data_IF_075212287535
#
_entry.id   IF_075212287535
#
_cell.length_a   1.000
_cell.length_b   1.000
_cell.length_c   1.000
_cell.angle_alpha   90.00
_cell.angle_beta   90.00
_cell.angle_gamma   90.00
#
_symmetry.space_group_name_H-M   'P 1'
#
loop_
_entity.id
_entity.type
_entity.pdbx_description
1 polymer ?
#
# COMPACT_ATOMS: atom_id res chain seq x y z
N UNK A 1 10.65 -11.88 -10.93
CA UNK A 1 9.35 -11.37 -10.93
C UNK A 1 8.37 -10.94 -11.49
N UNK A 2 7.11 -10.96 -12.12
CA UNK A 2 6.40 -10.72 -13.50
C UNK A 2 6.68 -9.21 -13.16
N UNK A 3 6.41 -8.33 -12.35
CA UNK A 3 6.23 -7.33 -12.13
C UNK A 3 8.37 -6.09 -12.47
N UNK A 4 8.71 -7.34 -12.57
CA UNK A 4 10.19 -7.07 -13.14
C UNK A 4 10.42 -7.18 -14.29
N UNK A 5 9.90 -8.34 -15.13
CA UNK A 5 10.02 -8.49 -16.35
C UNK A 5 8.85 -7.63 -17.26
N UNK A 6 7.71 -7.30 -16.44
CA UNK A 6 6.29 -5.92 -17.36
C UNK A 6 7.46 -4.66 -17.13
N UNK A 7 7.84 -4.15 -16.24
CA UNK A 7 9.02 -2.94 -16.54
C UNK A 7 9.57 -3.07 -17.28
N UNK A 8 10.78 -4.30 -17.56
CA UNK A 8 11.59 -4.03 -18.49
C UNK A 8 11.12 -4.43 -20.26
N UNK A 9 9.51 -4.63 -20.11
CA UNK A 9 9.03 -4.74 -21.60
C UNK A 9 8.66 -3.55 -21.89
N UNK A 10 8.28 -2.66 -20.74
CA UNK A 10 7.89 -1.11 -21.36
C UNK A 10 8.46 -0.35 -21.44
N UNK A 11 9.71 -0.06 -20.65
CA UNK A 11 11.39 0.34 -21.07
C UNK A 11 11.33 0.44 -22.60
N UNK A 12 11.36 -1.67 -23.18
CA UNK A 12 11.78 -1.33 -24.59
C UNK A 12 10.84 -1.17 -25.84
N UNK A 13 9.47 -0.61 -25.05
CA UNK A 13 8.43 -0.14 -25.41
C UNK A 13 8.37 1.45 -25.81
N UNK A 14 8.51 1.78 -24.58
CA UNK A 14 8.78 3.38 -24.39
C UNK A 14 10.40 4.20 -24.09
N UNK A 15 10.78 4.86 -24.67
CA UNK A 15 12.34 4.67 -24.16
C UNK A 15 12.82 5.87 -23.25
N UNK A 16 11.88 6.62 -22.78
CA UNK A 16 11.50 7.24 -21.34
C UNK A 16 11.85 6.45 -20.63
N UNK A 17 10.73 5.14 -20.25
CA UNK A 17 11.39 4.46 -18.89
C UNK A 17 12.27 3.76 -19.06
N UNK A 18 13.13 3.58 -17.98
CA UNK A 18 14.10 3.24 -17.91
C UNK A 18 13.92 1.40 -17.43
N UNK A 19 14.78 0.45 -17.69
CA UNK A 19 14.70 -0.95 -17.43
C UNK A 19 14.83 -0.90 -15.91
N UNK A 20 14.87 -0.60 -14.49
CA UNK A 20 14.44 -0.42 -13.37
C UNK A 20 13.48 0.73 -12.94
N UNK A 21 12.56 1.60 -14.16
CA UNK A 21 11.96 2.65 -13.66
C UNK A 21 10.98 2.25 -11.97
N UNK A 22 10.91 3.18 -11.52
CA UNK A 22 10.09 2.54 -10.15
C UNK A 22 8.44 2.97 -10.57
N UNK A 23 7.64 1.92 -10.73
CA UNK A 23 6.07 1.90 -10.35
C UNK A 23 5.71 2.99 -9.04
N UNK A 24 5.74 3.98 -9.19
CA UNK A 24 5.17 5.19 -8.33
C UNK A 24 3.59 5.99 -8.93
N UNK A 25 2.60 5.33 -8.17
CA UNK A 25 1.51 5.38 -8.64
C UNK A 25 1.00 7.44 -8.91
N UNK A 26 1.42 8.29 -8.50
CA UNK A 26 1.73 9.66 -8.32
C UNK A 26 2.01 9.24 -9.95
N UNK A 27 3.41 9.30 -10.05
CA UNK A 27 4.00 9.63 -11.37
C UNK A 27 3.23 8.98 -12.48
N UNK A 28 3.28 8.01 -12.38
CA UNK A 28 2.77 7.40 -13.43
C UNK A 28 0.88 7.89 -14.03
N UNK A 29 0.35 8.62 -12.76
CA UNK A 29 -1.14 9.20 -13.09
C UNK A 29 -0.59 10.44 -13.71
N UNK A 30 0.20 11.24 -13.22
CA UNK A 30 0.59 12.22 -13.64
C UNK A 30 1.62 12.83 -14.76
N UNK A 31 2.01 11.46 -15.35
CA UNK A 31 3.22 11.12 -16.45
C UNK A 31 4.49 12.01 -16.23
N UNK A 32 4.57 11.92 -15.06
CA UNK A 32 5.86 12.19 -14.29
C UNK A 32 7.18 11.53 -14.41
N UNK A 33 8.42 12.09 -13.78
CA UNK A 33 9.41 11.35 -13.76
C UNK A 33 10.06 10.21 -15.49
N UNK A 34 10.63 9.55 -15.05
CA UNK A 34 10.78 8.87 -16.37
C UNK A 34 8.75 7.94 -17.37
N UNK A 35 7.94 8.20 -17.15
CA UNK A 35 6.48 8.02 -17.03
C UNK A 35 6.04 9.52 -18.06
N UNK A 36 7.21 10.18 -18.09
CA UNK A 36 7.12 11.59 -19.21
C UNK A 36 6.85 10.87 -20.52
N UNK A 37 5.79 11.97 -21.26
CA UNK A 37 4.85 11.05 -22.77
C UNK A 37 4.16 10.48 -22.38
N UNK A 38 3.85 9.72 -21.33
CA UNK A 38 2.79 8.68 -21.57
C UNK A 38 1.50 9.59 -22.06
N UNK A 39 0.71 9.36 -22.93
CA UNK A 39 -0.44 9.45 -23.24
C UNK A 39 -1.61 8.96 -21.67
N UNK A 40 -2.47 9.67 -21.45
CA UNK A 40 -3.69 9.08 -20.46
C UNK A 40 -4.23 7.44 -20.53
N UNK A 41 -4.27 7.20 -21.91
CA UNK A 41 -5.10 5.87 -21.83
C UNK A 41 -3.37 4.73 -21.48
N UNK A 42 -2.34 5.36 -21.64
CA UNK A 42 -1.16 4.36 -21.91
C UNK A 42 -1.04 4.06 -20.24
N UNK A 43 -1.07 5.30 -19.34
CA UNK A 43 -0.87 5.69 -17.92
C UNK A 43 -1.56 4.23 -17.26
N UNK A 44 -3.45 4.68 -17.60
CA UNK A 44 -4.61 3.61 -16.93
C UNK A 44 -3.99 2.22 -17.46
N UNK A 45 -3.50 2.33 -18.56
CA UNK A 45 -3.07 1.06 -18.96
C UNK A 45 -1.79 -0.08 -18.09
N UNK A 46 -0.91 1.06 -17.75
CA UNK A 46 -0.33 0.59 -16.84
C UNK A 46 -0.92 0.08 -15.35
N UNK A 47 -1.41 0.78 -14.98
CA UNK A 47 -1.86 0.63 -13.91
C UNK A 47 -2.68 -1.03 -13.71
N UNK A 48 -3.63 -0.82 -15.47
CA UNK A 48 -4.74 -2.04 -15.32
C UNK A 48 -3.35 -3.68 -15.22
N UNK A 49 -2.12 -3.29 -16.29
CA UNK A 49 -1.65 -4.53 -16.32
C UNK A 49 -0.77 -4.77 -14.97
N UNK A 50 -0.22 -4.20 -13.78
CA UNK A 50 -0.02 -3.83 -12.76
C UNK A 50 -1.20 -4.77 -12.11
N UNK A 51 -2.11 -4.19 -11.70
CA UNK A 51 -3.17 -4.71 -11.14
C UNK A 51 -3.39 -6.31 -11.56
N UNK A 52 -3.69 -6.12 -12.91
CA UNK A 52 -3.75 -7.80 -13.05
C UNK A 52 -2.88 -9.04 -12.92
N UNK A 53 -1.28 -8.54 -12.44
CA UNK A 53 -0.67 -9.45 -12.18
C UNK A 53 -0.32 -9.40 -10.67
N UNK A 54 -1.31 -8.39 -10.00
CA UNK A 54 -1.13 -8.68 -8.50
C UNK A 54 -2.68 -9.56 -7.87
N UNK A 55 -3.80 -9.33 -9.17
CA UNK A 55 -4.96 -10.54 -8.35
C UNK A 55 -4.68 -11.54 -9.28
N UNK A 56 -4.00 -11.97 -10.30
CA UNK A 56 -3.27 -13.17 -11.03
C UNK A 56 -2.11 -13.79 -9.51
N UNK A 57 -1.68 -13.48 -9.22
CA UNK A 57 -0.85 -13.63 -7.66
C UNK A 57 -1.01 -14.02 -6.74
N UNK A 58 -2.46 -14.38 -6.37
CA UNK A 58 -3.31 -14.61 -5.19
C UNK A 58 -2.80 -13.90 -3.79
N UNK A 59 -2.57 -12.77 -4.18
CA UNK A 59 -2.06 -11.93 -2.60
C UNK A 59 -3.50 -11.46 -1.81
N UNK A 60 -3.91 -11.21 -0.68
CA UNK A 60 -4.83 -10.63 -0.01
C UNK A 60 -4.06 -9.27 0.44
N UNK A 61 -4.94 -8.31 0.33
CA UNK A 61 -4.89 -6.69 0.02
C UNK A 61 -5.75 -6.13 1.55
N UNK A 62 -5.14 -5.82 2.27
CA UNK A 62 -5.20 -4.99 3.76
C UNK A 62 -5.07 -3.24 3.35
N UNK A 63 -6.04 -2.64 3.87
CA UNK A 63 -5.86 -1.15 3.64
C UNK A 63 -6.28 -0.96 5.16
N UNK A 64 -5.67 0.04 5.39
CA UNK A 64 -5.80 0.69 6.73
C UNK A 64 -6.11 2.25 6.79
N UNK A 65 -6.57 2.72 7.17
CA UNK A 65 -6.81 5.00 6.97
C UNK A 65 -7.23 4.99 7.99
N UNK A 66 -6.39 6.59 8.54
CA UNK A 66 -7.05 7.30 9.32
C UNK A 66 -7.70 8.73 8.80
N UNK A 67 -8.34 9.19 9.37
CA UNK A 67 -9.26 10.12 9.11
C UNK A 67 -8.32 10.93 10.35
N UNK A 68 -7.32 11.81 9.98
CA UNK A 68 -5.96 12.76 10.73
C UNK A 68 -7.20 14.03 11.09
N UNK A 69 -7.77 14.77 10.99
CA UNK A 69 -8.77 15.89 11.06
C UNK A 69 -9.70 15.14 12.38
N UNK A 70 -10.64 14.18 12.06
CA UNK A 70 -11.09 13.74 13.31
C UNK A 70 -10.86 13.11 14.32
N UNK A 71 -9.18 12.72 14.44
CA UNK A 71 -8.52 12.12 14.96
C UNK A 71 -7.87 13.54 16.45
N UNK A 72 -7.55 14.60 15.59
CA UNK A 72 -6.70 15.65 15.87
C UNK A 72 -7.67 16.17 16.92
N UNK A 73 -9.28 16.60 16.45
CA UNK A 73 -9.98 17.18 17.27
C UNK A 73 -10.97 16.41 18.10
N UNK A 74 -10.58 15.07 18.58
CA UNK A 74 -11.29 13.84 19.72
C UNK A 74 -10.08 13.86 20.57
N UNK A 75 -8.68 14.06 20.01
CA UNK A 75 -8.03 13.55 21.15
C UNK A 75 -6.77 14.85 21.30
N UNK A 76 -6.63 15.68 22.45
CA UNK A 76 -5.44 16.67 22.35
C UNK A 76 -4.06 15.81 22.38
N UNK A 77 -3.57 14.59 22.82
CA UNK A 77 -2.55 13.99 22.45
C UNK A 77 -2.56 12.92 21.75
N UNK A 78 -2.46 12.99 20.73
CA UNK A 78 -2.87 11.59 19.70
C UNK A 78 -1.91 11.29 19.45
N UNK A 79 -2.19 9.88 19.15
CA UNK A 79 -0.74 9.26 18.60
C UNK A 79 -0.16 9.16 17.16
N UNK A 80 0.83 9.63 16.84
CA UNK A 80 1.35 9.52 15.66
C UNK A 80 0.45 8.98 14.19
N UNK A 81 0.04 9.65 13.41
CA UNK A 81 -0.97 8.85 12.47
C UNK A 81 -0.67 7.98 11.99
N UNK A 82 1.12 7.87 11.70
CA UNK A 82 1.50 6.81 10.82
C UNK A 82 1.99 5.55 11.72
N UNK A 83 1.94 5.40 13.46
CA UNK A 83 1.91 4.74 14.13
C UNK A 83 0.92 3.98 14.20
N UNK A 84 -0.35 4.98 14.42
CA UNK A 84 -1.58 3.89 14.37
C UNK A 84 -2.32 3.49 12.94
N UNK A 85 -1.99 3.88 12.02
CA UNK A 85 -2.17 2.83 10.86
C UNK A 85 -1.47 1.58 10.67
N UNK A 86 -0.19 1.99 11.05
CA UNK A 86 0.81 0.44 11.09
C UNK A 86 0.49 -0.79 12.41
N UNK A 87 0.47 0.46 13.47
CA UNK A 87 -0.21 -0.76 14.39
C UNK A 87 -1.34 -1.72 13.92
N UNK A 88 -2.69 -0.82 13.24
CA UNK A 88 -3.72 -1.38 12.51
C UNK A 88 -3.86 -2.58 11.65
N UNK A 89 -2.08 -2.34 10.66
CA UNK A 89 -1.93 -3.13 9.73
C UNK A 89 -1.66 -4.71 10.34
N UNK A 90 -0.51 -4.32 11.17
CA UNK A 90 0.39 -5.60 11.85
C UNK A 90 -0.65 -6.27 12.94
N UNK A 91 -1.93 -5.89 13.47
CA UNK A 91 -3.24 -6.40 13.98
C UNK A 91 -3.75 -7.39 12.77
N UNK A 92 -3.64 -6.83 11.76
CA UNK A 92 -4.51 -7.58 10.57
C UNK A 92 -3.40 -8.41 9.65
N UNK A 93 -2.01 -8.50 10.14
CA UNK A 93 -1.41 -9.20 9.26
C UNK A 93 -1.50 -10.48 10.68
N UNK A 94 -0.97 -10.42 11.93
CA UNK A 94 -1.54 -11.13 12.85
C UNK A 94 -2.58 -12.14 12.70
N UNK A 95 -3.97 -11.22 12.39
CA UNK A 95 -4.90 -12.01 12.66
C UNK A 95 -4.79 -13.04 11.13
N UNK A 96 -4.53 -12.98 9.60
CA UNK A 96 -4.11 -13.21 8.84
C UNK A 96 -3.43 -14.51 9.00
N UNK A 97 -1.89 -14.20 9.30
CA UNK A 97 -1.45 -15.32 9.78
C UNK A 97 -1.76 -16.89 10.84
N UNK A 98 -2.06 -16.30 11.65
CA UNK A 98 -2.85 -16.86 12.67
C UNK A 98 -3.95 -18.08 12.14
N UNK A 99 -4.81 -17.03 10.81
CA UNK A 99 -6.16 -17.65 10.24
C UNK A 99 -5.28 -19.06 9.50
N UNK A 100 -3.98 -18.61 8.85
CA UNK A 100 -3.35 -19.76 7.97
C UNK A 100 -2.33 -20.73 8.68
N UNK A 101 -2.08 -20.71 10.03
CA UNK A 101 -1.40 -21.49 10.55
C UNK A 101 -0.22 -20.81 10.05
N UNK A 102 0.21 -19.91 9.88
CA UNK A 102 1.78 -19.41 9.50
C UNK A 102 2.41 -18.61 10.03
N UNK A 103 3.57 -18.36 9.98
CA UNK A 103 4.23 -16.90 10.50
C UNK A 103 4.36 -15.73 9.17
N UNK A 104 4.29 -14.16 9.53
CA UNK A 104 4.82 -13.36 8.51
C UNK A 104 6.03 -12.85 9.18
N UNK A 105 6.87 -12.62 7.80
CA UNK A 105 7.82 -11.01 8.05
C UNK A 105 7.02 -10.23 7.45
N UNK A 106 7.55 -9.05 8.17
CA UNK A 106 7.10 -7.56 7.61
C UNK A 106 8.41 -6.92 6.96
N UNK A 107 7.65 -6.02 5.55
CA UNK A 107 8.96 -5.22 4.99
C UNK A 107 8.00 -4.21 4.60
N UNK A 108 8.82 -2.91 5.24
CA UNK A 108 7.95 -1.65 4.69
C UNK A 108 9.07 -0.69 3.92
N UNK A 109 8.13 0.10 3.60
CA UNK A 109 8.88 1.18 2.66
C UNK A 109 9.79 2.26 4.21
N UNK A 110 10.68 2.54 3.37
CA UNK A 110 11.55 4.12 4.67
C UNK A 110 10.68 5.10 5.05
N UNK A 111 10.66 4.90 6.54
CA UNK A 111 10.62 5.88 7.00
C UNK A 111 11.14 6.58 8.04
N UNK A 112 11.15 7.58 8.54
CA UNK A 112 12.56 8.36 9.23
C UNK A 112 12.24 8.37 10.88
N UNK A 113 11.14 7.24 11.19
CA UNK A 113 11.60 6.69 12.66
C UNK A 113 11.08 5.58 12.50
N UNK A 114 12.08 4.51 11.61
CA UNK A 114 12.54 3.25 11.68
C UNK A 114 12.88 2.27 12.79
N UNK A 115 13.59 2.86 13.70
CA UNK A 115 14.27 2.32 14.96
C UNK A 115 13.23 2.55 15.68
N UNK A 116 12.40 3.54 15.93
CA UNK A 116 10.94 3.53 17.10
C UNK A 116 9.99 2.29 16.84
N UNK A 117 9.80 2.15 15.01
CA UNK A 117 8.89 1.49 15.11
C UNK A 117 9.07 -0.23 15.00
N UNK A 118 10.47 -0.50 14.86
CA UNK A 118 11.02 -1.72 15.30
C UNK A 118 10.69 -1.94 16.54
N UNK A 119 10.96 -1.08 18.09
CA UNK A 119 10.66 -1.03 18.89
C UNK A 119 9.96 -1.34 18.98
N UNK A 120 8.90 -0.46 18.82
CA UNK A 120 6.84 -0.91 18.91
C UNK A 120 6.75 -1.85 18.25
N UNK A 121 7.09 -3.04 17.21
CA UNK A 121 6.93 -4.38 17.01
C UNK A 121 7.45 -5.16 17.88
N UNK A 122 8.78 -4.77 18.64
CA UNK A 122 9.18 -5.55 19.83
C UNK A 122 8.16 -5.27 20.91
N UNK A 123 7.70 -4.50 21.66
CA UNK A 123 6.68 -4.56 22.57
C UNK A 123 5.81 -5.22 22.61
N UNK A 124 5.08 -5.22 21.12
CA UNK A 124 3.74 -5.77 21.04
C UNK A 124 4.39 -7.27 20.63
N UNK A 125 5.31 -7.86 20.50
CA UNK A 125 5.48 -8.86 20.39
C UNK A 125 5.57 -9.84 21.97
N UNK A 126 5.71 -8.96 23.42
CA UNK A 126 5.80 -9.04 24.47
C UNK A 126 4.45 -8.60 25.01
N UNK A 127 4.05 -7.59 24.69
CA UNK A 127 2.79 -7.48 25.33
C UNK A 127 1.94 -7.00 23.98
N UNK A 128 0.30 -6.86 24.17
CA UNK A 128 -0.91 -6.79 23.70
C UNK A 128 -0.44 -5.03 23.32
N UNK A 129 -1.52 -5.14 21.84
CA UNK A 129 -1.32 -3.63 21.31
C UNK A 129 -2.18 -2.64 22.17
N UNK A 130 -1.73 -1.31 22.48
CA UNK A 130 -2.58 -0.39 22.57
C UNK A 130 -4.15 -0.11 22.02
N UNK A 131 -4.65 -0.84 21.34
CA UNK A 131 -5.62 -0.59 20.77
C UNK A 131 -6.74 -1.32 21.20
N UNK A 132 -8.25 -1.08 20.66
CA UNK A 132 -9.31 -1.81 20.66
C UNK A 132 -9.28 -3.35 20.79
N UNK A 133 -8.88 -3.77 19.64
CA UNK A 133 -8.46 -5.39 19.13
C UNK A 133 -7.36 -5.90 20.76
N UNK A 134 -6.55 -5.23 20.92
CA UNK A 134 -5.55 -5.44 22.21
C UNK A 134 -5.29 -6.83 21.85
N UNK A 135 -4.12 -6.96 21.00
CA UNK A 135 -3.60 -8.53 20.55
C UNK A 135 -2.26 -8.50 20.56
N UNK A 136 -1.88 -9.75 20.79
CA UNK A 136 -0.16 -9.69 21.26
C UNK A 136 0.39 -10.31 19.30
N UNK A 137 1.13 -9.79 18.97
CA UNK A 137 2.08 -9.92 17.74
C UNK A 137 2.91 -11.36 17.82
N UNK A 138 2.49 -12.10 18.11
CA UNK A 138 3.44 -13.40 18.29
C UNK A 138 3.92 -14.35 16.87
N UNK A 139 3.33 -14.26 15.76
CA UNK A 139 2.82 -14.52 14.25
C UNK A 139 3.82 -13.59 13.46
N UNK A 140 4.32 -12.33 13.98
CA UNK A 140 4.95 -12.06 13.28
C UNK A 140 6.48 -11.94 13.51
N UNK A 141 7.53 -12.63 12.87
CA UNK A 141 9.18 -12.91 13.21
C UNK A 141 9.97 -11.82 13.06
N UNK A 142 10.74 -11.76 13.33
CA UNK A 142 12.22 -11.06 13.68
C UNK A 142 11.32 -9.31 13.72
N UNK A 143 11.67 -8.31 12.71
CA UNK A 143 12.04 -7.25 12.77
C UNK A 143 10.67 -6.60 11.37
N UNK A 144 10.61 -4.96 11.90
CA UNK A 144 10.03 -4.91 10.22
C UNK A 144 11.19 -4.24 9.81
N UNK A 145 11.62 -5.14 8.62
CA UNK A 145 12.48 -4.89 7.33
C UNK A 145 12.28 -3.40 6.67
N UNK A 146 12.37 -2.57 7.11
CA UNK A 146 12.67 -1.24 6.12
C UNK A 146 13.20 -1.52 5.11
N UNK A 147 12.87 -0.84 4.11
CA UNK A 147 13.64 -0.98 2.42
C UNK A 147 13.33 0.70 1.59
N UNK A 148 14.09 0.40 0.38
CA UNK A 148 14.03 1.72 -0.13
C UNK A 148 12.75 1.20 -1.30
N UNK A 149 11.76 2.20 -1.50
CA UNK A 149 10.77 1.86 -2.44
C UNK A 149 11.48 1.05 -3.77
N UNK A 150 12.39 2.08 -4.22
CA UNK A 150 13.05 1.40 -5.45
C UNK A 150 13.49 0.23 -5.72
N UNK A 151 13.58 -0.49 -4.38
CA UNK A 151 14.34 -1.89 -4.08
C UNK A 151 13.43 -2.96 -4.00
N UNK A 152 11.97 -2.52 -3.99
CA UNK A 152 10.72 -3.59 -3.68
C UNK A 152 9.97 -3.19 -4.54
N UNK A 153 9.62 -4.11 -5.60
CA UNK A 153 8.22 -4.25 -6.75
C UNK A 153 7.18 -4.24 -5.69
N UNK A 154 7.26 -4.96 -4.74
CA UNK A 154 6.22 -5.42 -3.77
C UNK A 154 5.78 -3.82 -2.92
N UNK A 155 6.78 -3.30 -2.63
CA UNK A 155 5.85 -1.83 -2.13
C UNK A 155 5.96 -0.74 -3.53
N UNK A 156 6.48 -1.01 -4.40
CA UNK A 156 5.61 -0.35 -5.36
C UNK A 156 4.10 -0.54 -5.53
N UNK A 157 4.09 -1.69 -5.97
CA UNK A 157 2.78 -2.59 -6.20
C UNK A 157 1.49 -1.70 -5.05
N UNK A 158 2.35 -1.78 -3.77
CA UNK A 158 1.54 -1.27 -2.71
C UNK A 158 1.32 0.23 -2.41
N UNK A 159 2.44 0.97 -2.94
CA UNK A 159 1.73 2.57 -3.74
C UNK A 159 0.54 2.53 -4.58
N UNK A 160 1.03 1.65 -5.45
CA UNK A 160 0.10 1.63 -6.78
C UNK A 160 -1.40 1.26 -6.08
N UNK A 161 -1.86 0.55 -5.27
CA UNK A 161 -3.02 0.19 -4.56
C UNK A 161 -3.36 1.36 -3.88
N UNK A 162 -2.44 1.79 -2.85
CA UNK A 162 -2.92 2.71 -1.97
C UNK A 162 -2.48 4.63 -2.22
N UNK A 163 -2.73 4.86 -3.45
CA UNK A 163 -2.78 5.65 -4.57
C UNK A 163 -4.09 5.48 -5.40
N UNK A 164 -4.12 4.44 -5.98
CA UNK A 164 -5.88 4.50 -6.45
C UNK A 164 -6.96 4.37 -5.50
N UNK A 165 -6.59 3.83 -4.55
CA UNK A 165 -7.77 3.41 -2.82
C UNK A 165 -8.16 4.92 -2.63
N UNK A 166 -6.99 6.14 -2.34
CA UNK A 166 -6.80 7.56 -2.41
C UNK A 166 -7.43 7.99 -3.20
N UNK A 167 -7.49 7.87 -4.52
CA UNK A 167 -8.23 8.83 -5.42
C UNK A 167 -9.61 8.63 -5.79
N UNK A 168 -10.00 7.30 -5.42
CA UNK A 168 -11.37 6.80 -5.11
C UNK A 168 -11.92 7.03 -3.95
N UNK A 169 -11.65 7.80 -3.14
CA UNK A 169 -12.07 8.52 -1.99
C UNK A 169 -12.45 9.58 -2.26
N UNK A 170 -11.78 10.36 -3.02
CA UNK A 170 -11.53 11.71 -3.04
C UNK A 170 -12.12 12.14 -4.20
N UNK A 171 -13.47 11.39 -5.08
CA UNK A 171 -13.66 11.24 -6.30
C UNK A 171 -14.32 12.27 -6.63
N UNK A 172 -15.16 12.84 -5.86
CA UNK A 172 -16.38 14.09 -5.85
C UNK A 172 -15.92 15.06 -6.30
N UNK A 173 -16.60 15.67 -7.19
CA UNK A 173 -16.21 16.73 -8.27
C UNK A 173 -14.88 16.67 -9.23
N UNK A 174 -14.45 15.76 -9.34
CA UNK A 174 -13.97 15.51 -10.47
C UNK A 174 -14.66 15.08 -12.33
N UNK A 175 -13.35 15.39 -13.14
CA UNK A 175 -13.84 14.51 -14.22
C UNK A 175 -14.31 12.87 -14.04
N UNK A 176 -15.28 13.06 -15.09
CA UNK A 176 -16.26 11.76 -15.04
C UNK A 176 -15.93 10.52 -15.65
N UNK A 177 -14.42 10.39 -16.46
CA UNK A 177 -14.13 9.83 -17.17
C UNK A 177 -12.73 9.33 -16.17
N UNK A 178 -12.34 10.46 -15.73
CA UNK A 178 -11.30 9.80 -14.37
C UNK A 178 -11.90 8.60 -13.58
N UNK A 179 -12.97 9.44 -13.18
CA UNK A 179 -14.24 8.75 -11.69
C UNK A 179 -13.93 7.28 -12.53
N UNK A 180 -14.80 6.87 -13.92
CA UNK A 180 -14.80 5.79 -14.63
C UNK A 180 -13.73 5.16 -14.78
N UNK A 181 -12.37 5.92 -14.90
CA UNK A 181 -11.27 4.83 -15.05
C UNK A 181 -10.93 4.45 -13.78
N UNK A 182 -10.77 5.06 -12.70
CA UNK A 182 -10.36 4.83 -11.28
C UNK A 182 -11.27 3.95 -10.61
N UNK A 183 -12.75 3.53 -11.16
CA UNK A 183 -13.02 2.32 -10.46
C UNK A 183 -12.65 0.93 -11.54
N UNK A 184 -12.85 1.69 -12.89
CA UNK A 184 -12.19 -0.03 -13.66
C UNK A 184 -11.09 -0.38 -13.20
N UNK A 185 -10.34 0.56 -12.47
CA UNK A 185 -8.88 -0.16 -11.92
C UNK A 185 -9.21 -0.57 -10.60
N UNK A 186 -9.84 -0.24 -9.34
CA UNK A 186 -10.33 -1.16 -8.79
C UNK A 186 -10.93 -2.44 -8.57
N UNK A 187 -11.67 -1.93 -9.45
CA UNK A 187 -12.66 -3.77 -9.71
C UNK A 187 -11.57 -4.53 -10.61
N UNK A 188 -10.45 -4.44 -10.80
CA UNK A 188 -8.88 -5.44 -10.83
C UNK A 188 -9.26 -6.10 -9.69
N UNK A 189 -8.88 -5.57 -8.87
CA UNK A 189 -8.31 -5.90 -7.22
C UNK A 189 -9.36 -5.96 -6.26
N UNK A 190 -10.38 -5.77 -6.43
CA UNK A 190 -11.68 -5.51 -5.08
C UNK A 190 -11.61 -6.90 -4.74
N UNK A 191 -11.57 -8.32 -5.49
CA UNK A 191 -11.38 -9.24 -5.22
C UNK A 191 -10.09 -9.65 -4.06
N UNK A 192 -9.33 -8.98 -3.96
CA UNK A 192 -7.72 -9.60 -3.51
C UNK A 192 -8.09 -8.56 -2.19
N UNK A 193 -9.25 -7.56 -1.79
CA UNK A 193 -9.18 -6.62 -0.88
C UNK A 193 -9.69 -7.52 0.15
N UNK A 194 -8.82 -8.27 1.77
CA UNK A 194 -9.81 -8.58 2.42
C UNK A 194 -10.27 -7.51 3.82
N UNK A 195 -10.00 -6.31 3.73
CA UNK A 195 -10.09 -5.14 4.31
C UNK A 195 -9.96 -3.96 3.88
N UNK A 196 -11.08 -3.32 3.67
CA UNK A 196 -10.68 -1.53 3.72
C UNK A 196 -11.62 -0.76 4.90
N UNK A 197 -10.59 -0.08 5.69
CA UNK A 197 -10.98 0.39 6.57
C UNK A 197 -10.45 2.12 7.22
N UNK A 198 -11.34 2.74 6.79
CA UNK A 198 -11.05 4.04 7.36
C UNK A 198 -11.42 4.75 8.51
N UNK A 199 -10.21 4.48 9.98
CA UNK A 199 -10.59 4.58 11.18
C UNK A 199 -11.06 6.05 11.17
N UNK A 200 -12.28 6.70 11.81
CA UNK A 200 -12.61 8.14 12.38
C UNK A 200 -13.12 7.86 13.51
N UNK A 201 -11.81 8.56 14.70
CA UNK A 201 -12.52 8.47 16.16
C UNK A 201 -13.64 9.38 16.25
#
# INVERSE_FOLDING_TARGET
CELEEYVLELSETYPTIAAREELHGHEIFHGKGGWQGLFPRQQVRVFMDVFDIIADSGVKIAIRGLDIVAQERKYRDAYPPYTVVLTKILEKVQSLSKAAESLALVICDEYHEDDRHRKLLANYRQWNTPTSTSMRLDRIIDTIHFTPSHESRMIQATDMVAFIRLRRSIASGRDSREVAAIAKLWDKIDACVVVDYVWRP
#
